data_IF_212450400995
#
_entry.id   IF_212450400995
#
_cell.length_a   1.000
_cell.length_b   1.000
_cell.length_c   1.000
_cell.angle_alpha   90.00
_cell.angle_beta   90.00
_cell.angle_gamma   90.00
#
_symmetry.space_group_name_H-M   'P 1'
#
loop_
_entity.id
_entity.type
_entity.pdbx_description
1 polymer ?
#
# COMPACT_ATOMS: atom_id res chain seq x y z
N UNK A 1 10.38 1.96 4.67
CA UNK A 1 11.24 0.82 5.46
C UNK A 1 10.80 -0.27 4.55
N UNK A 2 11.44 -1.16 3.64
CA UNK A 2 10.87 -1.57 2.36
C UNK A 2 10.87 -3.30 2.85
N UNK A 3 9.66 -3.84 3.02
CA UNK A 3 9.07 -5.05 3.39
C UNK A 3 8.96 -5.70 2.03
N UNK A 4 9.47 -7.34 1.49
CA UNK A 4 9.01 -8.27 0.74
C UNK A 4 8.45 -9.21 1.08
N UNK A 5 7.54 -9.72 0.24
CA UNK A 5 6.21 -10.65 0.65
C UNK A 5 6.36 -11.22 -0.93
N UNK A 6 6.68 -12.75 -0.91
CA UNK A 6 6.79 -13.82 -1.49
C UNK A 6 5.33 -14.05 -2.25
N UNK A 7 5.30 -13.85 -3.29
CA UNK A 7 4.16 -14.22 -4.43
C UNK A 7 3.83 -15.71 -4.77
N UNK A 8 2.47 -15.71 -4.55
CA UNK A 8 1.92 -17.04 -5.27
C UNK A 8 0.18 -16.54 -5.52
N UNK A 9 0.15 -16.50 -4.94
CA UNK A 9 -1.50 -16.34 -5.05
C UNK A 9 -2.53 -15.45 -4.76
N UNK A 10 -2.01 -14.46 -4.10
CA UNK A 10 -2.70 -13.04 -3.83
C UNK A 10 -2.77 -12.04 -4.06
N UNK A 11 -3.47 -11.08 -4.43
CA UNK A 11 -3.22 -9.50 -4.99
C UNK A 11 -2.76 -8.82 -3.70
N UNK A 12 -1.93 -7.90 -3.95
CA UNK A 12 -1.19 -7.15 -3.36
C UNK A 12 -2.13 -5.87 -2.72
N UNK A 13 -2.80 -5.30 -3.49
CA UNK A 13 -3.65 -4.35 -3.01
C UNK A 13 -5.33 -5.01 -2.33
N UNK A 14 -5.43 -6.16 -2.88
CA UNK A 14 -6.27 -7.23 -1.67
C UNK A 14 -5.64 -7.04 -0.23
N UNK A 15 -4.40 -7.60 0.15
CA UNK A 15 -3.99 -7.94 1.10
C UNK A 15 -3.73 -6.27 2.25
N UNK A 16 -3.13 -5.46 1.13
CA UNK A 16 -3.23 -4.01 1.50
C UNK A 16 -4.71 -3.41 2.63
N UNK A 17 -5.33 -3.62 1.41
CA UNK A 17 -6.92 -3.68 1.92
C UNK A 17 -7.56 -4.05 3.02
N UNK A 18 -7.28 -5.31 3.24
CA UNK A 18 -7.50 -5.91 4.33
C UNK A 18 -6.94 -5.63 5.73
N UNK A 19 -5.60 -5.02 6.00
CA UNK A 19 -5.33 -4.73 6.94
C UNK A 19 -5.30 -2.78 6.93
N UNK A 20 -6.47 -2.36 6.44
CA UNK A 20 -7.35 -1.51 6.73
C UNK A 20 -7.04 -0.26 6.00
N UNK A 21 -5.55 -0.32 4.95
CA UNK A 21 -5.27 0.82 4.11
C UNK A 21 -6.46 0.99 2.70
N UNK A 22 -6.39 2.89 2.54
CA UNK A 22 -6.92 3.33 1.37
C UNK A 22 -6.29 3.86 0.49
N UNK A 23 -6.74 3.15 -0.64
CA UNK A 23 -6.30 3.82 -1.82
C UNK A 23 -6.17 5.16 -2.07
N UNK A 24 -4.72 6.15 -2.54
CA UNK A 24 -5.03 7.08 -3.19
C UNK A 24 -4.56 7.26 -4.34
N UNK A 25 -4.74 7.86 -5.20
CA UNK A 25 -4.43 8.18 -6.52
C UNK A 25 -3.76 9.22 -6.61
N UNK A 26 -2.48 10.10 -7.21
CA UNK A 26 -2.58 11.21 -7.21
C UNK A 26 -2.04 11.19 -8.82
N UNK A 27 -3.31 12.35 -9.45
CA UNK A 27 -3.23 12.87 -10.70
C UNK A 27 -2.07 13.51 -11.31
N UNK A 28 -1.53 13.81 -10.18
CA UNK A 28 -0.20 14.78 -10.83
C UNK A 28 1.26 13.86 -10.64
N UNK A 29 0.99 12.84 -10.35
CA UNK A 29 2.67 11.78 -9.98
C UNK A 29 2.51 10.57 -10.94
N UNK A 30 0.83 10.68 -11.41
CA UNK A 30 0.35 9.26 -11.82
C UNK A 30 0.83 8.00 -10.55
N UNK A 31 1.04 8.49 -9.16
CA UNK A 31 1.26 7.33 -8.54
C UNK A 31 0.01 6.75 -7.98
N UNK A 32 0.06 5.66 -7.34
CA UNK A 32 -0.74 5.13 -6.37
C UNK A 32 -0.27 4.81 -5.41
N UNK A 33 -0.93 5.25 -4.28
CA UNK A 33 0.18 4.61 -2.59
C UNK A 33 -1.35 4.64 -1.98
N UNK A 34 -1.03 4.10 -0.50
CA UNK A 34 -2.32 3.66 0.38
C UNK A 34 -1.99 4.18 1.82
N UNK A 35 -2.74 4.28 2.82
CA UNK A 35 -3.10 5.33 3.81
C UNK A 35 -3.59 4.65 4.77
N UNK A 36 -3.55 4.36 6.06
CA UNK A 36 -4.13 4.03 7.43
C UNK A 36 -4.21 4.95 8.47
N UNK A 37 -4.99 6.07 8.41
CA UNK A 37 -5.12 6.69 9.60
C UNK A 37 -5.30 5.82 10.86
N UNK A 38 -4.41 6.67 12.26
CA UNK A 38 -4.43 6.55 13.29
C UNK A 38 -5.45 7.00 14.27
N UNK A 39 -6.54 7.78 13.77
CA UNK A 39 -7.94 8.01 14.45
C UNK A 39 -8.37 8.92 13.17
N UNK A 40 -9.93 9.61 13.73
CA UNK A 40 -10.44 10.31 12.93
C UNK A 40 -9.84 11.46 12.20
N UNK A 41 -8.69 11.97 12.15
CA UNK A 41 -7.97 12.79 11.79
C UNK A 41 -7.01 12.67 10.16
N UNK A 42 -6.97 13.85 9.56
CA UNK A 42 -5.82 13.76 8.76
C UNK A 42 -4.65 12.96 8.97
N UNK A 43 -4.22 13.33 9.80
CA UNK A 43 -2.85 13.06 10.35
C UNK A 43 -2.55 12.83 11.98
N UNK A 44 -2.02 11.83 12.49
CA UNK A 44 -1.06 11.16 12.00
C UNK A 44 -1.83 10.04 10.98
N UNK A 45 -0.30 9.51 9.80
CA UNK A 45 -1.33 8.57 8.77
C UNK A 45 0.00 7.19 8.80
N UNK A 46 0.01 6.29 8.54
CA UNK A 46 1.18 5.56 8.01
C UNK A 46 0.33 5.79 6.25
N UNK A 47 1.41 5.88 5.28
CA UNK A 47 1.44 6.04 4.59
C UNK A 47 2.44 4.67 3.78
N UNK A 48 1.84 4.21 2.28
CA UNK A 48 2.79 3.25 1.99
C UNK A 48 2.67 3.08 0.63
N UNK A 49 3.66 2.68 0.01
CA UNK A 49 3.59 2.15 -1.59
C UNK A 49 3.76 0.57 -2.07
N UNK A 50 3.20 0.35 -3.08
CA UNK A 50 2.86 -1.17 -3.63
C UNK A 50 3.84 -1.36 -4.93
N UNK A 51 5.03 -1.71 -4.99
CA UNK A 51 5.77 -2.40 -5.93
C UNK A 51 5.52 -3.92 -5.79
N UNK A 52 4.74 -4.17 -7.74
CA UNK A 52 4.82 -5.62 -8.05
C UNK A 52 6.03 -5.96 -8.93
N UNK A 53 6.55 -7.18 -8.41
CA UNK A 53 7.15 -7.86 -9.10
C UNK A 53 7.16 -9.14 -9.63
N UNK A 54 7.82 -10.19 -10.41
CA UNK A 54 7.38 -11.38 -11.28
C UNK A 54 7.33 -12.44 -10.08
N UNK A 55 8.20 -12.23 -8.55
CA UNK A 55 7.72 -13.15 -8.02
C UNK A 55 7.46 -12.55 -6.19
N UNK A 56 7.24 -11.79 -6.44
CA UNK A 56 7.09 -10.94 -4.74
C UNK A 56 6.26 -9.42 -5.13
N UNK A 57 6.22 -9.42 -4.13
CA UNK A 57 5.58 -7.65 -3.73
C UNK A 57 6.35 -7.09 -2.57
N UNK A 58 6.89 -5.67 -2.76
CA UNK A 58 7.24 -4.95 -1.98
C UNK A 58 6.30 -3.65 -1.42
N UNK A 59 6.47 -3.37 0.00
CA UNK A 59 5.83 -2.59 0.65
C UNK A 59 6.55 -1.75 1.20
N UNK A 60 6.66 -0.15 0.68
CA UNK A 60 7.60 0.82 1.09
C UNK A 60 7.16 2.23 1.98
#
# INVERSE_FOLDING_TARGET
>A
MKFKFPYKEYNPEDLIRRCGYGKIYNRHTNETSYKRALGSGFYPRFHVYLHEFDHYFEVN
#
